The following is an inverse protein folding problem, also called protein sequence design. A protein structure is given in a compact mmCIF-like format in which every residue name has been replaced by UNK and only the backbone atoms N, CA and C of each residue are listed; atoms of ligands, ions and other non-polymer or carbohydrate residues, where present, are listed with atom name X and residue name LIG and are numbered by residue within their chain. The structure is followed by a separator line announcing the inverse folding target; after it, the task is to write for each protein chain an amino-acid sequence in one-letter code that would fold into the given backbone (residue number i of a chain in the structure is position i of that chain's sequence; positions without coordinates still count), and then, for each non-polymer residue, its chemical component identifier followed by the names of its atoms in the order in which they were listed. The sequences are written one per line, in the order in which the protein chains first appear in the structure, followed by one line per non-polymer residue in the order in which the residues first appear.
data_IF_271514081127
#
_entry.id   IF_271514081127
#
_cell.length_a   1.000
_cell.length_b   1.000
_cell.length_c   1.000
_cell.angle_alpha   90.00
_cell.angle_beta   90.00
_cell.angle_gamma   90.00
#
_symmetry.space_group_name_H-M   'P 1'
#
loop_
_entity.id
_entity.type
_entity.pdbx_description
1 polymer ?
#
# COMPACT_ATOMS: atom_id res chain seq x y z
N UNK A 1 12.40 25.55 1.92
CA UNK A 1 11.19 24.90 0.85
C UNK A 1 10.10 24.40 2.25
N UNK A 2 8.96 25.63 1.69
CA UNK A 2 7.62 24.62 2.54
C UNK A 2 7.19 23.63 2.19
N UNK A 3 6.80 22.34 3.72
CA UNK A 3 7.01 21.19 3.32
C UNK A 3 5.74 20.91 2.69
N UNK A 4 5.84 20.24 1.37
CA UNK A 4 4.68 19.78 0.26
C UNK A 4 4.21 18.49 0.92
N UNK A 5 2.84 18.59 0.93
CA UNK A 5 2.26 17.41 1.09
C UNK A 5 1.91 16.40 -0.30
N UNK A 6 3.02 16.81 -0.94
CA UNK A 6 2.31 15.88 -2.38
C UNK A 6 3.87 14.88 -2.46
N UNK A 7 4.76 15.05 -1.72
CA UNK A 7 6.03 14.55 -1.40
C UNK A 7 6.17 13.16 -1.20
N UNK A 8 5.16 13.33 0.34
CA UNK A 8 5.08 11.85 0.52
C UNK A 8 4.45 10.91 -0.65
N UNK A 9 3.20 11.42 -0.75
CA UNK A 9 1.99 10.90 -1.65
C UNK A 9 3.13 10.47 -2.91
N UNK A 10 3.71 11.13 -3.75
CA UNK A 10 5.22 10.53 -4.63
C UNK A 10 5.83 9.68 -4.01
N UNK A 11 6.36 9.46 -2.76
CA UNK A 11 6.97 8.29 -2.23
C UNK A 11 6.44 6.63 -2.21
N UNK A 12 4.97 7.06 -1.75
CA UNK A 12 4.35 5.78 -1.52
C UNK A 12 3.40 5.63 -3.17
N UNK A 13 3.46 6.15 -4.35
CA UNK A 13 3.29 5.93 -5.35
C UNK A 13 4.70 4.76 -6.48
N UNK A 14 6.05 5.32 -5.95
CA UNK A 14 6.62 4.97 -6.37
C UNK A 14 7.23 3.28 -5.56
N UNK A 15 7.03 3.57 -4.04
CA UNK A 15 6.49 2.35 -3.25
C UNK A 15 5.93 1.15 -3.69
N UNK A 16 4.81 1.71 -4.70
CA UNK A 16 3.84 1.05 -4.76
C UNK A 16 4.05 -0.13 -6.16
N UNK A 17 5.05 0.81 -7.16
CA UNK A 17 5.70 0.07 -8.36
C UNK A 17 6.85 -0.66 -7.83
N UNK A 18 7.44 -0.11 -6.74
CA UNK A 18 8.64 -0.94 -6.03
C UNK A 18 8.01 -2.49 -6.01
N UNK A 19 7.29 -2.37 -5.24
CA UNK A 19 5.91 -3.64 -4.72
C UNK A 19 5.48 -4.43 -5.92
N UNK A 20 5.24 -3.72 -6.66
CA UNK A 20 4.99 -4.63 -7.86
C UNK A 20 5.43 -5.37 -8.82
N UNK A 21 7.22 -4.17 -8.96
CA UNK A 21 8.16 -4.96 -10.21
C UNK A 21 8.60 -6.50 -9.11
N UNK A 22 8.85 -5.83 -7.24
CA UNK A 22 9.28 -7.59 -6.48
C UNK A 22 8.32 -9.05 -6.74
N UNK A 23 6.96 -8.17 -6.57
CA UNK A 23 5.94 -9.22 -7.06
C UNK A 23 6.03 -10.03 -8.20
N UNK A 24 6.15 -9.45 -9.37
CA UNK A 24 6.80 -10.40 -11.07
C UNK A 24 8.05 -10.74 -10.34
N UNK A 25 9.01 -10.26 -9.95
CA UNK A 25 10.10 -11.01 -9.77
C UNK A 25 10.21 -12.23 -9.37
N UNK A 26 8.92 -12.17 -7.85
CA UNK A 26 9.07 -13.59 -7.29
C UNK A 26 7.73 -14.29 -7.84
N UNK A 27 6.79 -14.07 -8.32
CA UNK A 27 5.75 -14.52 -9.16
C UNK A 27 6.36 -15.40 -10.14
N UNK A 28 6.69 -14.88 -11.37
CA UNK A 28 7.32 -15.03 -12.93
C UNK A 28 8.03 -16.48 -12.52
N UNK A 29 8.89 -16.73 -11.67
CA UNK A 29 9.83 -18.02 -11.69
C UNK A 29 9.07 -19.28 -10.70
N UNK A 30 7.98 -18.79 -10.00
CA UNK A 30 6.85 -19.61 -9.58
C UNK A 30 6.22 -20.18 -10.30
N UNK A 31 5.34 -19.26 -11.08
CA UNK A 31 4.80 -19.72 -12.34
C UNK A 31 5.27 -20.39 -13.21
N UNK A 32 6.50 -20.51 -13.33
CA UNK A 32 7.40 -21.42 -14.35
C UNK A 32 7.51 -22.63 -14.21
N UNK A 33 7.91 -22.61 -13.13
CA UNK A 33 7.99 -24.03 -11.71
C UNK A 33 6.92 -24.83 -11.89
N UNK A 34 5.61 -24.08 -11.84
CA UNK A 34 3.96 -24.54 -11.69
C UNK A 34 3.75 -25.08 -13.20
N UNK A 35 4.24 -24.55 -14.43
CA UNK A 35 3.61 -24.84 -15.34
C UNK A 35 2.12 -23.95 -15.92
N UNK A 36 1.74 -23.87 -17.10
CA UNK A 36 0.85 -23.58 -17.31
C UNK A 36 -1.06 -23.80 -17.72
N UNK A 37 -0.45 -25.58 -17.63
CA UNK A 37 -1.42 -26.35 -17.75
C UNK A 37 -2.29 -26.63 -16.47
N UNK A 38 -1.19 -26.22 -15.30
CA UNK A 38 -2.18 -26.32 -13.58
C UNK A 38 -2.68 -24.84 -13.50
N UNK A 39 -2.95 -24.11 -14.71
CA UNK A 39 -4.18 -23.00 -14.82
C UNK A 39 -5.08 -23.31 -15.29
N UNK A 40 -6.34 -22.67 -14.60
CA UNK A 40 -7.74 -22.95 -15.51
C UNK A 40 -7.52 -21.84 -16.62
N UNK A 41 -8.61 -21.60 -17.56
CA UNK A 41 -8.58 -20.55 -18.45
C UNK A 41 -8.66 -19.63 -17.80
N UNK A 42 -8.43 -18.02 -18.11
CA UNK A 42 -8.83 -17.28 -17.46
C UNK A 42 -8.31 -17.26 -15.59
N UNK A 43 -7.66 -17.75 -15.62
CA UNK A 43 -6.92 -17.89 -14.25
C UNK A 43 -6.63 -16.10 -13.78
N UNK A 44 -6.94 -15.79 -12.36
CA UNK A 44 -6.97 -14.54 -11.88
C UNK A 44 -5.63 -15.24 -11.00
N UNK A 45 -4.44 -14.13 -10.44
CA UNK A 45 -4.02 -14.17 -8.99
C UNK A 45 -4.31 -14.51 -8.19
N UNK A 46 -5.34 -14.66 -7.51
CA UNK A 46 -6.04 -15.42 -6.52
C UNK A 46 -6.37 -16.83 -6.73
N UNK A 47 -6.47 -17.19 -7.60
CA UNK A 47 -6.35 -18.79 -7.96
C UNK A 47 -4.71 -19.55 -8.02
N UNK A 48 -3.69 -18.46 -7.68
CA UNK A 48 -2.56 -19.10 -7.01
C UNK A 48 -2.58 -19.17 -6.18
N UNK A 49 -3.25 -18.95 -4.96
CA UNK A 49 -3.38 -19.55 -3.59
C UNK A 49 -3.37 -21.53 -3.64
N UNK A 50 -2.17 -21.81 -2.55
CA UNK A 50 -1.95 -23.39 -2.83
C UNK A 50 -1.46 -23.80 -3.75
N UNK A 51 -1.35 -23.35 -5.04
CA UNK A 51 -0.19 -23.80 -6.01
C UNK A 51 1.27 -23.31 -6.31
N UNK A 52 1.26 -21.88 -5.67
CA UNK A 52 2.60 -21.34 -5.38
C UNK A 52 3.08 -21.09 -3.92
N UNK A 53 4.18 -21.09 -3.85
CA UNK A 53 4.88 -20.59 -2.46
C UNK A 53 3.99 -19.34 -1.47
N UNK A 54 3.87 -19.81 -0.43
CA UNK A 54 2.71 -18.95 0.20
C UNK A 54 3.55 -17.45 0.55
N UNK A 55 4.88 -17.63 0.41
CA UNK A 55 5.25 -16.01 1.08
C UNK A 55 5.64 -15.49 -0.69
N UNK A 56 5.43 -16.09 -1.63
CA UNK A 56 5.21 -15.53 -2.97
C UNK A 56 4.20 -14.43 -3.41
N UNK A 57 2.90 -15.36 -2.85
CA UNK A 57 1.76 -14.95 -2.39
C UNK A 57 1.36 -13.31 -1.81
N UNK A 58 2.31 -14.23 -0.41
CA UNK A 58 2.32 -12.33 0.63
C UNK A 58 2.79 -11.22 0.09
N UNK A 59 3.63 -11.36 -1.48
CA UNK A 59 4.36 -9.52 -2.17
C UNK A 59 2.82 -9.38 -3.02
N UNK A 60 2.02 -10.37 -3.62
CA UNK A 60 0.71 -10.13 -4.29
C UNK A 60 -0.40 -9.55 -3.38
N UNK A 61 -0.34 -9.95 -2.23
CA UNK A 61 -1.11 -9.48 -1.11
C UNK A 61 -1.01 -8.07 -0.69
N UNK A 62 0.52 -7.85 -0.39
CA UNK A 62 1.12 -6.35 -0.13
C UNK A 62 0.47 -5.38 -1.07
N UNK A 63 1.07 -5.89 -2.73
CA UNK A 63 0.47 -5.15 -3.67
C UNK A 63 -0.69 -4.63 -3.90
N UNK A 64 -1.86 -5.68 -3.87
CA UNK A 64 -3.49 -4.91 -3.48
C UNK A 64 -3.51 -4.37 -2.56
N UNK A 65 -3.28 -4.47 -1.47
CA UNK A 65 -3.29 -3.81 -0.01
C UNK A 65 -2.82 -2.50 -0.76
N UNK A 66 -1.99 -2.04 -0.92
CA UNK A 66 -1.03 -0.35 -1.73
C UNK A 66 -2.14 0.19 -2.71
N UNK A 67 -3.38 -1.00 -3.46
CA UNK A 67 -4.17 -0.56 -3.92
C UNK A 67 -5.40 0.02 -3.38
N UNK A 68 -5.78 -0.91 -2.08
CA UNK A 68 -6.62 -0.19 -1.32
C UNK A 68 -7.08 0.79 -0.81
N UNK A 69 -6.64 0.79 0.40
CA UNK A 69 -6.48 1.83 1.53
C UNK A 69 -5.83 3.19 1.09
N UNK A 70 -4.40 2.85 0.51
CA UNK A 70 -4.01 4.05 0.39
C UNK A 70 -4.20 5.27 -1.33
N UNK A 71 -5.92 5.05 -1.62
CA UNK A 71 -6.12 5.41 -2.83
C UNK A 71 -7.14 6.95 -2.30
N UNK A 72 -7.73 6.28 -0.92
CA UNK A 72 -8.25 7.20 0.33
C UNK A 72 -7.36 8.14 0.47
N UNK A 73 -5.62 7.65 0.88
CA UNK A 73 -4.83 8.58 1.29
C UNK A 73 -4.96 9.79 0.22
N UNK A 74 -4.58 9.56 -1.00
CA UNK A 74 -4.11 9.96 -1.94
C UNK A 74 -5.42 11.26 -2.94
N UNK A 75 -6.85 10.67 -2.04
CA UNK A 75 -7.88 11.74 -2.32
C UNK A 75 -7.73 12.80 -1.20
N UNK A 76 -7.57 12.28 -0.25
CA UNK A 76 -7.54 13.74 0.92
C UNK A 76 -6.19 14.40 0.75
N UNK A 77 -5.17 13.89 0.25
CA UNK A 77 -3.61 15.22 0.27
C UNK A 77 -4.23 15.47 -1.00
N UNK A 78 -5.35 15.29 -2.05
CA UNK A 78 -5.94 15.73 -3.30
C UNK A 78 -6.30 17.08 -2.78
N UNK A 79 -7.34 16.43 -1.80
CA UNK A 79 -8.37 17.53 -1.10
C UNK A 79 -7.80 18.74 -0.71
N UNK A 80 -7.00 18.61 0.11
CA UNK A 80 -5.83 19.53 1.04
C UNK A 80 -5.06 20.49 0.14
N UNK A 81 -4.71 19.91 -0.69
CA UNK A 81 -3.78 20.69 -2.16
C UNK A 81 -4.79 21.55 -2.53
N UNK A 82 -6.16 21.55 -2.39
CA UNK A 82 -6.80 22.36 -3.36
C UNK A 82 -7.42 22.92 -2.80
N UNK A 83 -7.67 22.49 -1.09
CA UNK A 83 -9.05 23.55 -0.43
C UNK A 83 -7.49 24.22 0.60
N UNK A 84 -6.27 23.86 0.82
CA UNK A 84 -5.32 24.94 1.91
C UNK A 84 -5.12 23.46 2.82
N UNK A 85 -3.88 23.46 3.12
CA UNK A 85 -3.13 22.18 3.93
C UNK A 85 -2.11 23.24 4.89
N UNK A 86 -1.76 22.60 5.83
CA UNK A 86 -0.63 23.29 6.74
C UNK A 86 -0.10 22.34 7.06
N UNK A 87 1.37 22.74 8.20
CA UNK A 87 2.68 21.52 8.33
C UNK A 87 2.19 20.37 9.21
N UNK A 88 0.72 20.69 9.69
CA UNK A 88 0.50 19.15 10.42
C UNK A 88 -0.07 18.49 9.88
N UNK A 89 -0.62 18.82 8.30
CA UNK A 89 -1.11 17.97 7.51
C UNK A 89 -0.47 17.19 6.63
N UNK A 90 1.46 17.69 6.56
CA UNK A 90 1.99 17.12 6.03
C UNK A 90 3.37 16.30 7.14
N UNK A 91 2.79 16.52 7.89
CA UNK A 91 3.43 15.62 9.19
C UNK A 91 2.97 14.17 9.21
N UNK A 92 1.37 14.09 9.45
CA UNK A 92 0.49 13.45 9.19
C UNK A 92 0.61 12.43 7.82
N UNK A 93 0.81 13.43 6.64
CA UNK A 93 0.80 12.23 5.10
C UNK A 93 2.32 11.58 5.49
N UNK A 94 3.43 12.23 5.82
CA UNK A 94 4.67 11.82 6.34
C UNK A 94 4.51 10.22 7.25
N UNK A 95 3.73 10.51 8.11
CA UNK A 95 3.92 9.30 9.01
C UNK A 95 2.87 8.56 8.41
N UNK A 96 1.72 8.68 8.07
CA UNK A 96 1.10 7.62 7.03
C UNK A 96 1.96 6.97 6.15
N UNK A 97 2.86 7.27 5.58
CA UNK A 97 3.56 7.09 4.13
C UNK A 97 4.55 5.84 4.95
N UNK A 98 5.32 6.43 6.27
CA UNK A 98 6.34 5.64 6.90
C UNK A 98 6.17 4.31 7.30
N UNK A 99 4.63 4.47 8.03
CA UNK A 99 4.21 3.24 8.50
C UNK A 99 3.14 2.34 7.59
N UNK A 100 3.24 2.51 6.43
CA UNK A 100 2.39 1.81 5.06
C UNK A 100 3.73 1.56 4.51
N UNK A 101 4.64 2.16 4.24
CA UNK A 101 6.09 1.25 4.40
C UNK A 101 6.53 0.23 5.00
N UNK A 102 6.59 0.26 6.31
CA UNK A 102 6.67 -0.63 7.51
C UNK A 102 6.01 -1.72 7.06
N UNK A 103 4.48 -1.12 6.91
CA UNK A 103 3.89 -2.60 6.92
C UNK A 103 4.03 -3.19 5.90
N UNK A 104 4.03 -2.85 4.53
CA UNK A 104 4.11 -3.31 3.42
C UNK A 104 5.34 -4.60 3.53
N UNK A 105 6.09 -3.89 3.33
CA UNK A 105 7.93 -4.77 4.35
C UNK A 105 7.21 -6.03 4.99
N UNK A 106 6.75 -5.63 6.10
CA UNK A 106 6.27 -6.61 7.21
C UNK A 106 5.50 -7.52 6.33
N UNK A 107 4.47 -7.43 5.65
CA UNK A 107 3.96 -7.77 5.03
C UNK A 107 3.72 -8.99 4.21
N UNK A 108 4.89 -8.34 3.14
CA UNK A 108 5.68 -9.07 2.32
C UNK A 108 6.30 -10.25 2.53
N UNK A 109 7.29 -9.90 3.69
CA UNK A 109 8.62 -10.46 3.97
C UNK A 109 8.21 -11.79 5.36
N UNK A 110 7.42 -10.54 6.01
CA UNK A 110 7.15 -11.88 7.40
C UNK A 110 5.63 -12.06 7.73
N UNK A 111 5.10 -11.24 7.21
CA UNK A 111 3.44 -11.66 7.92
C UNK A 111 2.90 -12.33 8.90
N UNK A 112 3.83 -11.85 10.01
CA UNK A 112 3.36 -12.44 11.01
C UNK A 112 2.71 -10.94 12.22
N UNK A 113 1.26 -11.91 12.69
CA UNK A 113 0.31 -10.90 13.36
C UNK A 113 1.25 -11.55 15.32
N UNK A 114 0.58 -10.06 15.41
CA UNK A 114 0.00 -9.20 15.73
C UNK A 114 0.46 -7.40 15.16
N UNK A 115 1.96 -8.01 14.44
CA UNK A 115 2.63 -6.61 14.49
C UNK A 115 2.02 -5.80 12.92
N UNK A 116 1.54 -6.93 11.91
CA UNK A 116 0.79 -6.58 10.60
C UNK A 116 -0.48 -5.96 11.41
N UNK A 117 -0.95 -5.92 11.62
CA UNK A 117 -2.36 -5.70 12.58
C UNK A 117 -2.53 -4.01 12.84
N UNK A 118 -0.78 -4.48 13.95
CA UNK A 118 -1.44 -3.04 15.09
C UNK A 118 -0.39 -1.95 13.78
N UNK A 119 0.64 -2.44 12.81
CA UNK A 119 0.66 -1.12 11.65
C UNK A 119 -0.42 -0.93 10.82
N UNK A 120 -1.52 -1.75 10.69
CA UNK A 120 -1.97 -1.59 9.31
C UNK A 120 -3.43 -0.11 10.28
N UNK A 121 -3.35 -0.40 11.76
CA UNK A 121 -4.12 -0.02 12.81
C UNK A 121 -3.66 1.60 13.00
N UNK A 122 -2.88 1.96 13.41
CA UNK A 122 -2.07 2.62 13.56
C UNK A 122 -1.96 3.71 12.28
N UNK A 123 -2.00 3.22 10.89
CA UNK A 123 -1.62 4.08 9.84
C UNK A 123 -3.83 4.04 9.44
N UNK A 124 -4.59 3.77 9.58
CA UNK A 124 -5.81 3.65 9.64
C UNK A 124 -5.95 4.81 10.45
N UNK A 125 -5.37 4.96 11.56
CA UNK A 125 -5.69 6.10 12.61
C UNK A 125 -5.41 7.32 12.13
N UNK A 126 -3.98 7.37 11.57
CA UNK A 126 -3.23 8.72 10.49
C UNK A 126 -4.52 9.24 9.53
N UNK A 127 -4.95 8.50 8.89
CA UNK A 127 -5.50 8.43 7.54
C UNK A 127 -6.85 9.29 7.65
N UNK A 128 -7.33 8.72 9.07
CA UNK A 128 -8.95 9.06 9.64
C UNK A 128 -8.80 9.99 10.20
N UNK A 129 -7.48 10.89 10.59
CA UNK A 129 -7.25 12.36 11.05
C UNK A 129 -7.21 12.85 9.83
N UNK A 130 -6.28 12.62 8.78
CA UNK A 130 -6.04 13.49 7.15
C UNK A 130 -7.58 13.59 6.74
N UNK A 131 -8.26 12.62 6.67
CA UNK A 131 -9.92 12.82 5.92
C UNK A 131 -10.69 13.47 6.75
N UNK A 132 -10.41 14.03 8.15
CA UNK A 132 -11.00 14.69 8.93
C UNK A 132 -10.46 16.19 8.72
N UNK A 133 -9.55 16.51 8.90
CA UNK A 133 -8.71 17.28 8.34
C UNK A 133 -9.14 18.27 6.60
N UNK A 134 -8.93 17.16 5.45
CA UNK A 134 -9.44 17.09 4.50
C UNK A 134 -10.90 17.79 4.55
N UNK A 135 -11.76 16.94 5.53
CA UNK A 135 -13.51 17.46 4.89
C UNK A 135 -13.53 18.95 5.78
N UNK A 136 -12.77 19.19 7.05
CA UNK A 136 -12.69 20.45 7.16
C UNK A 136 -12.37 21.81 6.66
N UNK A 137 -11.23 21.41 5.45
CA UNK A 137 -10.55 22.69 5.42
C UNK A 137 -11.65 22.39 3.57
N UNK A 138 -12.52 22.20 3.19
CA UNK A 138 -13.85 22.13 2.49
C UNK A 138 -15.32 22.75 2.94
N UNK A 139 -15.36 23.09 4.02
CA UNK A 139 -16.69 23.94 4.63
C UNK A 139 -16.09 25.18 4.47
#
# INVERSE_FOLDING_TARGET
MPANILTPAAVLVVWTIVMLIWMGATRGPALRKLGTDKLKHGARGQDLEGLIPDDVNWKAHNYVNLLEQPTIFYAAVFILVLSGYGPLDTLLAWLYVIVRIVHSVWQAAVNRQPARAILFLVSTAVLAILAVEALLATL
#
